data_IF_181500403855
#
_entry.id   IF_181500403855
#
_cell.length_a   1.000
_cell.length_b   1.000
_cell.length_c   1.000
_cell.angle_alpha   90.00
_cell.angle_beta   90.00
_cell.angle_gamma   90.00
#
_symmetry.space_group_name_H-M   'P 1'
#
loop_
_entity.id
_entity.type
_entity.pdbx_description
1 polymer ?
#
# COMPACT_ATOMS: atom_id res chain seq x y z
N UNK A 1 -7.84 -7.27 -14.60
CA UNK A 1 -8.62 -7.97 -15.82
C UNK A 1 -7.89 -7.98 -16.90
N UNK A 2 -7.06 -6.81 -17.47
CA UNK A 2 -5.85 -6.37 -18.35
C UNK A 2 -5.40 -8.30 -19.14
N UNK A 3 -5.28 -8.83 -18.45
CA UNK A 3 -4.56 -10.42 -18.74
C UNK A 3 -5.67 -11.10 -19.41
N UNK A 4 -7.32 -10.81 -19.16
CA UNK A 4 -8.40 -11.89 -19.50
C UNK A 4 -8.20 -11.74 -21.20
N UNK A 5 -8.62 -12.73 -21.98
CA UNK A 5 -8.86 -12.68 -22.88
C UNK A 5 -9.92 -11.84 -24.01
N UNK A 6 -10.23 -10.90 -24.70
CA UNK A 6 -11.23 -10.03 -24.51
C UNK A 6 -11.31 -8.76 -23.79
N UNK A 7 -11.11 -8.56 -22.89
CA UNK A 7 -11.07 -7.47 -21.41
C UNK A 7 -10.32 -6.09 -22.38
N UNK A 8 -9.53 -5.94 -23.26
CA UNK A 8 -9.24 -4.72 -23.67
C UNK A 8 -9.93 -4.09 -24.79
N UNK A 9 -10.63 -5.72 -25.72
CA UNK A 9 -12.19 -4.84 -26.75
C UNK A 9 -13.16 -4.79 -26.23
N UNK A 10 -13.57 -5.19 -24.63
CA UNK A 10 -14.77 -4.87 -24.29
C UNK A 10 -14.61 -3.27 -23.18
N UNK A 11 -13.03 -3.13 -22.99
CA UNK A 11 -13.13 -1.95 -21.97
C UNK A 11 -13.33 -1.14 -23.02
N UNK A 12 -12.34 -0.90 -24.53
CA UNK A 12 -12.62 0.49 -25.52
C UNK A 12 -14.01 -0.09 -26.38
N UNK A 13 -14.93 -0.76 -25.77
CA UNK A 13 -16.45 -0.57 -26.10
C UNK A 13 -16.47 -1.49 -27.72
N UNK A 14 -15.70 -2.09 -28.13
CA UNK A 14 -15.28 -2.69 -28.96
C UNK A 14 -16.18 -4.60 -29.26
N UNK A 15 -16.51 -4.71 -28.01
CA UNK A 15 -16.89 -6.09 -27.68
C UNK A 15 -18.19 -5.68 -26.73
N UNK A 16 -18.99 -6.62 -26.55
CA UNK A 16 -20.48 -6.44 -25.83
C UNK A 16 -20.26 -7.08 -24.35
N UNK A 17 -18.71 -8.27 -24.41
CA UNK A 17 -18.55 -9.58 -23.74
C UNK A 17 -17.30 -9.85 -23.75
N UNK A 18 -16.51 -10.19 -22.31
CA UNK A 18 -15.09 -10.73 -22.31
C UNK A 18 -15.27 -12.13 -22.56
N UNK A 19 -14.62 -12.18 -23.65
CA UNK A 19 -14.50 -13.49 -24.65
C UNK A 19 -13.85 -14.71 -23.81
N UNK A 20 -12.90 -14.24 -22.91
CA UNK A 20 -12.24 -14.87 -21.91
C UNK A 20 -12.57 -15.68 -20.90
N UNK A 21 -13.90 -14.94 -20.56
CA UNK A 21 -15.32 -15.51 -19.46
C UNK A 21 -15.87 -16.31 -20.27
N UNK A 22 -15.67 -17.80 -20.02
CA UNK A 22 -16.65 -18.87 -20.70
C UNK A 22 -17.44 -19.28 -19.60
N UNK A 23 -18.54 -19.21 -19.71
CA UNK A 23 -19.76 -20.25 -18.69
C UNK A 23 -19.87 -21.32 -19.40
N UNK A 24 -19.65 -22.38 -18.64
CA UNK A 24 -20.19 -23.83 -19.41
C UNK A 24 -21.43 -24.29 -18.38
N UNK A 25 -21.61 -24.50 -17.26
CA UNK A 25 -22.85 -24.56 -16.87
C UNK A 25 -23.47 -23.64 -15.91
N UNK A 26 -24.35 -23.91 -14.67
CA UNK A 26 -24.67 -23.49 -13.83
C UNK A 26 -23.85 -22.81 -12.61
N UNK A 27 -22.48 -23.78 -12.68
CA UNK A 27 -21.38 -24.01 -11.54
C UNK A 27 -20.33 -23.70 -12.07
N UNK A 28 -20.00 -23.91 -13.32
CA UNK A 28 -18.94 -23.44 -13.51
C UNK A 28 -18.42 -22.95 -14.68
N UNK A 29 -17.47 -22.07 -14.81
CA UNK A 29 -17.03 -20.99 -15.67
C UNK A 29 -15.65 -21.26 -15.51
N UNK A 30 -14.91 -20.61 -17.08
CA UNK A 30 -13.38 -20.85 -17.32
C UNK A 30 -13.02 -19.17 -17.31
N UNK A 31 -11.90 -18.91 -16.95
CA UNK A 31 -11.36 -17.37 -17.16
C UNK A 31 -10.28 -17.96 -18.24
N UNK A 32 -10.10 -17.56 -19.29
CA UNK A 32 -9.15 -17.65 -20.01
C UNK A 32 -7.87 -16.54 -20.15
N UNK A 33 -6.54 -16.20 -20.12
CA UNK A 33 -5.78 -15.69 -19.44
C UNK A 33 -4.83 -15.76 -21.11
N UNK A 34 -4.86 -14.48 -21.52
CA UNK A 34 -3.88 -14.03 -22.70
C UNK A 34 -2.03 -14.35 -22.66
N UNK A 35 -2.12 -14.56 -20.90
CA UNK A 35 -0.52 -14.98 -20.91
C UNK A 35 -0.68 -15.42 -19.47
N UNK A 36 0.81 -15.88 -19.35
CA UNK A 36 0.99 -16.78 -17.77
C UNK A 36 0.81 -15.20 -16.96
N UNK A 37 0.07 -15.58 -16.11
CA UNK A 37 0.03 -14.27 -14.88
C UNK A 37 -0.15 -14.88 -13.69
N UNK A 38 1.46 -15.00 -13.06
CA UNK A 38 1.11 -16.16 -11.43
C UNK A 38 0.13 -15.12 -10.19
N UNK A 39 0.30 -13.74 -10.45
CA UNK A 39 -0.48 -13.04 -9.22
C UNK A 39 -2.02 -13.60 -9.19
N UNK A 40 -2.98 -14.05 -10.67
CA UNK A 40 -3.86 -14.15 -10.58
C UNK A 40 -5.00 -14.49 -9.92
N UNK A 41 -4.12 -15.48 -9.40
CA UNK A 41 -5.55 -16.00 -7.75
C UNK A 41 -5.61 -14.99 -6.80
N UNK A 42 -4.36 -14.56 -6.31
CA UNK A 42 -4.48 -13.79 -5.74
C UNK A 42 -5.34 -12.45 -5.67
N UNK A 43 -4.80 -11.96 -7.28
CA UNK A 43 -5.62 -10.96 -7.47
C UNK A 43 -7.06 -11.53 -7.31
N UNK A 44 -7.86 -12.29 -8.16
CA UNK A 44 -8.84 -13.20 -7.59
C UNK A 44 -9.58 -13.16 -6.34
N UNK A 45 -8.92 -13.15 -5.21
CA UNK A 45 -9.20 -13.30 -3.47
C UNK A 45 -9.33 -11.88 -3.08
N UNK A 46 -9.44 -11.37 -3.94
CA UNK A 46 -9.78 -9.37 -3.03
C UNK A 46 -11.46 -9.35 -3.35
N UNK A 47 -11.67 -8.58 -2.60
CA UNK A 47 -12.92 -7.89 -2.83
C UNK A 47 -13.43 -7.46 -4.16
N UNK A 48 -12.60 -6.38 -5.00
CA UNK A 48 -12.86 -5.83 -6.39
C UNK A 48 -12.77 -7.06 -7.08
N UNK A 49 -12.73 -8.30 -6.65
CA UNK A 49 -13.30 -9.14 -8.12
C UNK A 49 -14.60 -10.55 -7.13
N UNK A 50 -15.43 -9.73 -6.50
CA UNK A 50 -16.17 -10.15 -5.86
C UNK A 50 -17.70 -10.33 -7.01
N UNK A 51 -18.12 -11.51 -7.16
CA UNK A 51 -18.91 -12.01 -8.08
C UNK A 51 -20.23 -11.74 -7.38
N UNK A 52 -21.15 -10.72 -8.45
CA UNK A 52 -22.63 -10.50 -7.86
C UNK A 52 -23.91 -10.68 -9.10
N UNK A 53 -24.78 -10.77 -8.80
CA UNK A 53 -26.17 -11.44 -9.30
C UNK A 53 -26.42 -10.21 -10.05
N UNK A 54 -26.34 -10.30 -11.58
CA UNK A 54 -26.13 -8.76 -12.97
C UNK A 54 -27.66 -8.85 -12.39
N UNK A 55 -28.72 -9.22 -12.17
CA UNK A 55 -30.29 -9.18 -12.11
C UNK A 55 -30.08 -7.79 -11.14
N UNK A 56 -29.88 -8.16 -10.21
CA UNK A 56 -30.01 -7.84 -8.80
C UNK A 56 -29.11 -6.15 -8.75
N UNK A 57 -27.91 -6.57 -9.14
CA UNK A 57 -27.12 -5.01 -9.99
C UNK A 57 -28.02 -3.85 -10.71
N UNK A 58 -28.37 -4.51 -12.12
CA UNK A 58 -29.41 -3.91 -12.89
C UNK A 58 -30.63 -3.29 -12.02
N UNK A 59 -31.58 -3.87 -11.52
CA UNK A 59 -32.67 -3.48 -10.45
C UNK A 59 -32.12 -2.40 -9.56
N UNK A 60 -30.84 -2.54 -8.71
CA UNK A 60 -30.65 -1.85 -7.67
C UNK A 60 -29.88 -0.11 -8.39
N UNK A 61 -29.65 -0.59 -9.54
CA UNK A 61 -29.05 0.37 -10.16
C UNK A 61 -28.07 1.72 -9.26
N UNK A 62 -27.89 3.00 -8.53
CA UNK A 62 -27.39 3.76 -8.27
C UNK A 62 -27.34 3.44 -6.54
N UNK A 63 -28.49 2.80 -6.15
CA UNK A 63 -28.99 1.96 -4.80
C UNK A 63 -27.57 0.90 -4.69
N UNK A 64 -27.19 0.54 -5.55
CA UNK A 64 -26.14 -0.51 -5.53
C UNK A 64 -24.80 -0.47 -4.42
N UNK A 65 -24.68 -1.75 -3.52
CA UNK A 65 -23.30 -1.20 -2.39
C UNK A 65 -23.78 0.09 -1.39
N UNK A 66 -25.32 0.27 -1.32
CA UNK A 66 -25.73 1.47 -0.59
C UNK A 66 -26.79 0.61 0.41
N UNK A 67 -28.40 0.95 0.02
CA UNK A 67 -29.49 -0.09 0.52
C UNK A 67 -29.37 -1.35 -0.23
N UNK A 68 -28.83 -1.78 -1.36
CA UNK A 68 -28.94 -3.70 -1.81
C UNK A 68 -27.79 -3.31 -1.71
N UNK A 69 -26.86 -4.84 -1.54
CA UNK A 69 -25.82 -5.45 -1.58
C UNK A 69 -26.21 -7.26 -1.52
N UNK A 70 -26.33 -7.66 -2.61
CA UNK A 70 -26.06 -9.24 -2.41
C UNK A 70 -24.85 -9.90 -3.12
N UNK A 71 -24.59 -10.91 -2.45
CA UNK A 71 -23.28 -11.16 -2.63
C UNK A 71 -23.01 -12.79 -2.02
N UNK A 72 -21.89 -13.60 -2.23
CA UNK A 72 -21.48 -14.64 -1.88
C UNK A 72 -21.17 -15.18 -0.39
N UNK A 73 -20.81 -13.92 0.40
CA UNK A 73 -20.30 -14.15 1.98
C UNK A 73 -21.17 -14.15 3.36
N UNK A 74 -20.72 -14.40 4.58
CA UNK A 74 -21.10 -14.86 5.50
C UNK A 74 -22.46 -14.31 5.72
N UNK A 75 -22.60 -13.32 5.64
CA UNK A 75 -23.17 -11.69 6.17
C UNK A 75 -23.97 -11.03 4.86
N UNK A 76 -25.34 -10.71 5.41
CA UNK A 76 -26.13 -9.67 4.56
C UNK A 76 -26.40 -8.64 4.97
N UNK A 77 -26.17 -7.85 3.76
CA UNK A 77 -26.76 -5.70 4.11
C UNK A 77 -28.10 -5.84 4.71
N UNK A 78 -27.91 -5.03 6.11
CA UNK A 78 -29.46 -4.53 6.72
C UNK A 78 -29.58 -3.35 6.25
N UNK A 79 -28.54 -2.52 6.52
CA UNK A 79 -28.83 -1.21 6.17
C UNK A 79 -27.23 -0.36 6.23
N UNK A 80 -27.46 0.77 5.37
CA UNK A 80 -26.33 1.87 4.82
C UNK A 80 -27.23 2.94 5.40
N UNK A 81 -26.66 3.90 6.36
CA UNK A 81 -26.70 4.79 6.42
C UNK A 81 -25.57 5.95 6.82
N UNK A 82 -25.59 6.92 5.95
CA UNK A 82 -24.84 7.81 5.16
C UNK A 82 -24.60 8.83 6.29
N UNK A 83 -22.74 9.18 6.52
CA UNK A 83 -22.44 9.34 7.90
C UNK A 83 -22.35 8.85 9.31
N UNK A 84 -23.30 7.67 9.31
CA UNK A 84 -23.63 7.32 10.60
C UNK A 84 -23.18 5.79 11.02
N UNK A 85 -23.37 5.00 9.38
CA UNK A 85 -22.92 3.17 9.76
C UNK A 85 -23.61 2.21 8.91
N UNK A 86 -22.98 0.72 8.73
CA UNK A 86 -23.43 -0.02 8.54
C UNK A 86 -23.91 -1.09 9.25
N UNK A 87 -24.81 -1.88 9.31
CA UNK A 87 -25.68 -3.24 9.96
C UNK A 87 -25.48 -3.94 9.11
N UNK A 88 -25.03 -5.27 8.97
CA UNK A 88 -25.10 -6.39 8.79
C UNK A 88 -25.77 -7.85 9.81
N UNK A 89 -26.14 -8.87 9.23
CA UNK A 89 -26.84 -10.09 9.87
C UNK A 89 -26.08 -10.94 9.67
N UNK A 90 -26.05 -11.99 10.41
CA UNK A 90 -25.52 -13.40 9.78
C UNK A 90 -26.41 -13.83 8.41
N UNK A 91 -25.41 -14.43 7.37
CA UNK A 91 -26.47 -15.21 6.61
C UNK A 91 -25.96 -16.95 7.44
N UNK A 92 -27.66 -17.35 8.04
CA UNK A 92 -27.45 -18.95 7.93
C UNK A 92 -27.88 -20.05 7.21
N UNK A 93 -28.03 -19.36 6.04
CA UNK A 93 -27.61 -20.27 4.66
C UNK A 93 -26.72 -20.75 4.09
N UNK A 94 -25.48 -19.88 4.92
CA UNK A 94 -24.25 -19.62 3.92
C UNK A 94 -24.27 -20.87 3.75
N UNK A 95 -22.77 -20.65 2.71
CA UNK A 95 -22.37 -21.99 2.15
C UNK A 95 -21.04 -22.78 2.59
N UNK A 96 -20.44 -21.82 3.44
CA UNK A 96 -19.03 -22.31 4.14
C UNK A 96 -19.50 -22.59 5.75
N UNK A 97 -18.66 -22.08 6.42
CA UNK A 97 -18.55 -21.94 7.77
C UNK A 97 -19.77 -20.99 8.00
N UNK A 98 -21.10 -20.96 8.62
CA UNK A 98 -21.55 -20.08 9.64
C UNK A 98 -20.99 -19.46 10.64
N UNK A 99 -21.35 -18.00 10.28
CA UNK A 99 -20.52 -17.52 11.25
C UNK A 99 -20.89 -17.32 12.72
N UNK A 100 -20.38 -17.25 13.90
CA UNK A 100 -20.87 -17.48 15.29
C UNK A 100 -20.99 -16.15 15.88
N UNK A 101 -21.30 -15.05 15.25
CA UNK A 101 -21.89 -13.55 15.74
C UNK A 101 -22.92 -13.58 15.00
N UNK A 102 -23.95 -12.88 15.52
CA UNK A 102 -25.51 -12.58 14.74
C UNK A 102 -25.24 -11.28 13.41
N UNK A 103 -24.18 -10.47 14.03
CA UNK A 103 -23.99 -9.43 13.04
C UNK A 103 -23.21 -8.93 13.17
N UNK A 104 -22.76 -7.18 12.56
CA UNK A 104 -21.59 -6.54 12.73
C UNK A 104 -22.20 -4.92 12.70
N UNK A 105 -22.53 -4.11 13.49
CA UNK A 105 -23.10 -2.50 13.16
C UNK A 105 -21.30 -1.79 13.48
N UNK A 106 -21.30 -1.09 12.12
CA UNK A 106 -20.15 -0.40 11.79
C UNK A 106 -20.69 0.38 11.84
N UNK A 107 -20.02 1.65 13.02
CA UNK A 107 -20.00 2.72 13.12
C UNK A 107 -18.98 4.29 12.51
N UNK A 108 -19.50 4.88 11.68
CA UNK A 108 -18.98 5.81 11.65
C UNK A 108 -18.42 7.03 12.30
N UNK A 109 -16.69 6.89 13.03
CA UNK A 109 -16.17 7.51 13.46
C UNK A 109 -15.41 8.57 12.94
N UNK A 110 -15.01 9.40 13.07
CA UNK A 110 -13.82 9.85 12.26
C UNK A 110 -13.11 10.22 13.01
N UNK A 111 -13.05 11.04 14.49
CA UNK A 111 -11.32 11.02 15.50
C UNK A 111 -11.29 9.89 15.51
N UNK A 112 -9.86 9.73 15.72
CA UNK A 112 -9.88 8.56 16.49
C UNK A 112 -9.68 8.44 17.98
N UNK A 113 -9.91 9.85 19.26
CA UNK A 113 -9.65 9.42 20.23
C UNK A 113 -11.14 9.08 21.28
N UNK A 114 -12.29 9.48 19.98
CA UNK A 114 -13.74 9.44 20.16
C UNK A 114 -13.57 7.81 19.45
N UNK A 115 -13.45 7.10 18.58
CA UNK A 115 -13.30 5.91 18.69
C UNK A 115 -12.61 5.29 19.78
N UNK A 116 -11.73 5.11 20.54
CA UNK A 116 -11.55 4.86 21.88
C UNK A 116 -12.10 5.04 22.72
N UNK A 117 -12.41 6.63 22.91
CA UNK A 117 -13.63 6.52 23.76
C UNK A 117 -14.67 6.06 23.81
N UNK A 118 -15.35 5.90 22.72
CA UNK A 118 -16.33 4.47 22.81
C UNK A 118 -16.38 3.39 22.69
N UNK A 119 -15.29 2.84 22.87
CA UNK A 119 -14.54 1.76 23.01
C UNK A 119 -14.63 1.25 24.79
N UNK A 120 -13.54 2.21 25.17
CA UNK A 120 -13.56 2.22 26.61
C UNK A 120 -15.13 1.81 27.29
N UNK A 121 -16.17 2.88 26.99
CA UNK A 121 -17.31 3.24 27.45
C UNK A 121 -18.10 1.58 27.52
N UNK A 122 -17.66 0.73 26.08
CA UNK A 122 -18.51 -0.58 25.41
C UNK A 122 -19.37 0.03 24.86
N UNK A 123 -19.44 1.16 24.13
CA UNK A 123 -20.05 1.29 22.74
C UNK A 123 -20.47 0.55 21.87
N UNK A 124 -18.73 0.14 21.09
CA UNK A 124 -18.21 -0.48 20.37
C UNK A 124 -17.03 -1.96 21.02
N UNK A 125 -17.08 -2.73 20.60
CA UNK A 125 -16.50 -4.16 20.62
C UNK A 125 -14.51 -4.01 20.09
N UNK A 126 -14.79 -3.15 19.12
CA UNK A 126 -13.49 -3.21 18.29
C UNK A 126 -12.99 -1.95 17.66
N UNK A 127 -11.78 -1.58 17.64
CA UNK A 127 -11.33 -0.17 17.52
C UNK A 127 -10.02 -0.29 16.32
N UNK A 128 -9.52 0.33 15.54
CA UNK A 128 -8.46 0.54 14.95
C UNK A 128 -7.73 1.39 15.57
N UNK A 129 -6.43 1.18 16.21
CA UNK A 129 -5.55 1.83 16.91
C UNK A 129 -4.79 3.08 15.96
N UNK A 130 -4.57 4.37 16.78
CA UNK A 130 -3.85 5.03 15.79
C UNK A 130 -2.86 5.13 16.62
N UNK A 131 -1.72 4.97 15.84
CA UNK A 131 -0.20 4.39 16.20
C UNK A 131 0.11 5.34 17.10
N UNK A 132 0.07 6.71 17.29
CA UNK A 132 -0.18 7.92 17.64
C UNK A 132 -0.66 7.53 19.51
N UNK A 133 -1.82 7.01 19.15
CA UNK A 133 -2.41 6.64 20.74
C UNK A 133 -1.71 5.27 21.30
N UNK A 134 -0.69 4.65 20.36
CA UNK A 134 -0.27 3.19 20.74
C UNK A 134 0.75 3.30 22.42
N UNK A 135 1.44 4.25 22.42
CA UNK A 135 1.91 4.28 23.66
C UNK A 135 1.62 4.16 24.88
N UNK A 136 0.08 5.25 24.88
CA UNK A 136 -0.47 5.91 25.80
C UNK A 136 -1.24 3.82 26.19
N UNK A 137 -2.34 3.44 24.83
CA UNK A 137 -2.81 2.49 25.15
C UNK A 137 -2.04 1.02 25.54
N UNK A 138 -0.34 0.59 24.88
CA UNK A 138 0.32 -0.33 25.24
C UNK A 138 0.62 -0.27 26.82
N UNK A 139 1.14 1.09 27.38
CA UNK A 139 1.67 1.00 29.00
C UNK A 139 0.22 0.61 29.76
N UNK A 140 -0.92 0.37 29.32
CA UNK A 140 -1.98 0.29 30.27
C UNK A 140 -1.74 -0.99 30.24
N UNK A 141 -1.90 -0.98 31.64
CA UNK A 141 -1.78 -3.28 32.12
C UNK A 141 -3.64 -3.60 31.67
N UNK A 142 -4.41 -3.28 31.71
CA UNK A 142 -5.66 -3.63 31.17
C UNK A 142 -5.78 -3.82 29.69
N UNK A 143 -5.38 -2.56 29.32
CA UNK A 143 -5.83 -2.28 27.50
C UNK A 143 -4.84 -2.65 27.31
N UNK A 144 -3.65 -3.11 27.34
CA UNK A 144 -2.66 -3.47 26.43
C UNK A 144 -2.68 -5.29 26.76
N UNK A 145 -3.61 -5.31 27.45
CA UNK A 145 -4.17 -7.30 26.78
C UNK A 145 -5.03 -7.52 25.98
N UNK A 146 -6.10 -6.06 25.67
CA UNK A 146 -6.92 -6.14 24.87
C UNK A 146 -6.11 -5.75 23.17
N UNK A 147 -4.92 -5.35 23.12
CA UNK A 147 -4.46 -5.24 21.81
C UNK A 147 -3.93 -6.28 21.27
N UNK A 148 -4.42 -6.17 19.90
CA UNK A 148 -3.90 -7.68 18.72
C UNK A 148 -3.48 -6.47 17.58
N UNK A 149 -2.06 -6.17 18.10
CA UNK A 149 -1.23 -5.85 16.75
C UNK A 149 -1.19 -7.22 16.04
N UNK A 150 -1.37 -6.42 14.38
CA UNK A 150 -1.27 -6.78 13.15
C UNK A 150 -0.73 -6.22 12.13
N UNK A 151 0.36 -6.47 11.86
CA UNK A 151 1.46 -6.05 10.55
C UNK A 151 0.87 -6.39 9.56
N UNK A 152 0.57 -5.25 8.30
CA UNK A 152 0.24 -5.06 6.95
C UNK A 152 1.28 -5.52 6.47
N UNK A 153 1.38 -5.99 5.12
CA UNK A 153 2.35 -5.81 4.32
C UNK A 153 2.85 -4.66 3.48
N UNK A 154 3.63 -4.07 3.62
CA UNK A 154 3.93 -3.13 3.09
C UNK A 154 4.41 -1.93 4.19
N UNK A 155 4.91 -0.43 3.90
CA UNK A 155 5.35 0.39 5.18
C UNK A 155 5.43 1.75 4.22
N UNK A 156 5.99 3.08 5.19
CA UNK A 156 6.55 4.05 4.94
C UNK A 156 7.96 3.96 3.67
N UNK A 157 7.86 4.84 2.91
CA UNK A 157 9.13 4.82 1.95
C UNK A 157 9.23 6.34 1.19
N UNK A 158 10.40 6.59 0.82
CA UNK A 158 10.62 8.27 0.45
C UNK A 158 10.90 7.99 -1.05
N UNK A 159 10.09 8.42 -2.04
CA UNK A 159 10.38 8.39 -3.53
C UNK A 159 11.18 9.55 -3.96
N UNK A 160 12.36 9.50 -4.64
CA UNK A 160 13.04 10.37 -4.92
C UNK A 160 12.88 10.83 -6.82
N UNK A 161 12.85 11.82 -7.16
CA UNK A 161 12.40 12.16 -8.32
C UNK A 161 13.88 12.27 -9.47
N UNK A 162 13.74 11.14 -10.32
CA UNK A 162 15.13 10.92 -11.13
C UNK A 162 15.71 12.45 -12.11
N UNK A 163 14.62 13.25 -12.51
CA UNK A 163 14.69 14.64 -12.99
C UNK A 163 14.94 15.79 -12.52
N UNK A 164 14.72 15.80 -11.41
CA UNK A 164 15.15 16.91 -10.39
C UNK A 164 16.25 16.44 -9.77
N UNK A 165 17.21 15.21 -9.28
CA UNK A 165 17.78 14.76 -8.62
C UNK A 165 18.36 13.85 -9.31
N UNK A 166 19.20 13.71 -10.40
CA UNK A 166 19.65 13.01 -11.68
C UNK A 166 20.81 12.02 -11.15
N UNK A 167 21.74 13.08 -10.49
CA UNK A 167 22.94 12.11 -9.79
C UNK A 167 22.54 10.68 -9.22
N UNK A 168 22.94 9.77 -9.01
CA UNK A 168 22.46 8.79 -7.93
C UNK A 168 23.64 8.55 -6.86
N UNK A 169 24.45 9.52 -6.37
CA UNK A 169 25.34 9.83 -5.37
C UNK A 169 24.73 10.47 -4.74
N UNK A 170 23.95 11.59 -4.93
CA UNK A 170 22.77 12.57 -4.44
C UNK A 170 21.88 12.00 -3.89
N UNK A 171 21.34 10.61 -4.60
CA UNK A 171 19.89 10.16 -3.66
C UNK A 171 20.71 9.21 -2.78
N UNK A 172 21.35 8.86 -3.57
CA UNK A 172 22.57 6.93 -2.37
C UNK A 172 22.82 8.04 -0.87
N UNK A 173 23.31 9.41 -0.82
CA UNK A 173 23.67 10.32 0.16
C UNK A 173 22.41 10.89 1.22
N UNK A 174 21.20 11.15 0.37
CA UNK A 174 19.71 10.96 0.99
C UNK A 174 19.52 10.18 1.91
N UNK A 175 19.62 8.72 0.89
CA UNK A 175 19.23 7.20 1.72
C UNK A 175 19.86 7.11 2.95
N UNK A 176 21.70 7.62 3.15
CA UNK A 176 22.67 7.31 3.75
C UNK A 176 22.11 8.13 5.35
N UNK A 177 20.93 9.55 4.91
CA UNK A 177 21.16 10.58 6.23
C UNK A 177 19.70 10.03 6.76
N UNK A 178 19.00 8.75 5.94
CA UNK A 178 17.96 8.53 7.05
C UNK A 178 18.12 8.09 8.17
N UNK A 179 17.94 7.85 9.26
CA UNK A 179 18.28 7.39 10.47
C UNK A 179 16.61 6.50 10.88
N UNK A 180 16.60 5.51 10.04
CA UNK A 180 15.19 4.34 9.91
C UNK A 180 15.13 3.83 11.29
N UNK A 181 16.07 3.43 11.66
CA UNK A 181 16.04 2.95 13.25
C UNK A 181 15.01 3.92 14.58
N UNK A 182 16.06 5.34 14.17
CA UNK A 182 15.07 6.13 15.70
C UNK A 182 14.06 6.75 14.99
N UNK A 183 13.76 6.35 13.52
CA UNK A 183 12.06 6.85 13.12
C UNK A 183 11.03 5.70 13.61
N UNK A 184 11.47 4.43 14.01
CA UNK A 184 10.72 3.50 14.11
C UNK A 184 10.44 3.19 15.54
N UNK A 185 11.90 3.72 16.51
CA UNK A 185 11.62 3.67 17.81
C UNK A 185 10.66 4.65 18.38
N UNK A 186 10.74 6.19 17.35
CA UNK A 186 10.54 7.02 18.29
C UNK A 186 9.16 7.88 17.24
N UNK A 187 9.17 7.75 16.50
CA UNK A 187 7.56 8.14 15.22
C UNK A 187 6.48 7.12 15.49
N UNK A 188 7.38 6.11 15.12
CA UNK A 188 6.68 4.51 14.93
C UNK A 188 6.07 4.18 16.01
N UNK A 189 6.70 4.47 17.69
CA UNK A 189 6.57 3.57 19.02
C UNK A 189 7.08 2.49 18.74
N UNK A 190 7.67 1.52 17.57
CA UNK A 190 8.48 0.63 17.87
C UNK A 190 7.34 -0.25 16.92
N UNK A 191 5.96 -0.33 16.56
CA UNK A 191 5.21 -0.81 16.04
C UNK A 191 5.69 -0.94 14.47
N UNK A 192 6.78 -0.32 13.82
CA UNK A 192 7.52 -1.05 12.48
C UNK A 192 9.00 -1.61 12.71
N UNK A 193 9.55 -2.18 11.90
CA UNK A 193 10.78 -2.62 11.53
C UNK A 193 12.11 -2.37 10.38
N UNK A 194 12.72 -1.47 10.21
CA UNK A 194 13.20 -1.01 9.38
C UNK A 194 13.63 -2.53 8.05
N UNK A 195 13.06 -2.32 6.92
CA UNK A 195 13.47 -2.96 5.79
C UNK A 195 14.44 -2.62 5.20
N UNK A 196 14.85 -4.29 4.56
CA UNK A 196 16.02 -4.31 4.07
C UNK A 196 16.06 -4.47 2.97
N UNK A 197 15.23 -3.99 2.31
CA UNK A 197 15.14 -3.77 0.72
C UNK A 197 13.19 -2.91 0.61
N UNK A 198 12.91 -3.21 -0.62
CA UNK A 198 11.73 -2.75 -1.02
C UNK A 198 10.53 -3.78 -0.55
N UNK A 199 10.77 -5.18 -0.57
CA UNK A 199 10.38 -6.05 -0.56
C UNK A 199 10.30 -6.30 1.16
N UNK A 200 8.95 -6.35 1.32
CA UNK A 200 8.01 -6.49 2.61
C UNK A 200 8.58 -8.14 3.37
N UNK A 201 8.62 -8.75 4.53
CA UNK A 201 8.76 -9.99 4.88
C UNK A 201 6.86 -10.65 4.66
N UNK A 202 6.96 -11.45 4.23
CA UNK A 202 5.71 -12.38 3.86
C UNK A 202 5.77 -12.72 2.29
N UNK A 203 6.28 -11.91 1.32
CA UNK A 203 5.92 -11.72 0.14
C UNK A 203 7.43 -13.04 -0.63
N UNK A 204 7.18 -13.41 -1.67
CA UNK A 204 7.87 -14.28 -2.42
C UNK A 204 9.34 -12.95 -2.70
N UNK A 205 10.33 -13.49 -2.71
CA UNK A 205 11.73 -12.35 -2.83
C UNK A 205 12.57 -11.77 -1.74
N UNK A 206 11.93 -11.51 -0.75
CA UNK A 206 11.82 -11.07 0.04
C UNK A 206 13.50 -11.53 0.88
N UNK A 207 14.32 -11.02 1.28
CA UNK A 207 15.59 -11.71 1.55
C UNK A 207 15.58 -11.26 2.73
N UNK A 208 15.81 -11.57 3.77
CA UNK A 208 15.95 -11.16 5.58
C UNK A 208 17.56 -11.25 5.84
N UNK A 209 18.04 -11.87 4.67
CA UNK A 209 20.20 -11.53 4.87
C UNK A 209 20.07 -10.33 4.06
N UNK A 210 19.74 -9.11 3.32
CA UNK A 210 19.96 -8.35 2.90
C UNK A 210 20.16 -7.29 3.68
N UNK A 211 21.42 -6.33 3.38
CA UNK A 211 21.71 -5.22 4.74
C UNK A 211 21.09 -3.97 4.37
N UNK A 212 20.12 -3.56 5.06
CA UNK A 212 19.56 -1.90 4.71
C UNK A 212 20.23 -0.95 4.45
N UNK A 213 19.99 -0.01 3.79
CA UNK A 213 21.07 1.29 3.75
C UNK A 213 21.09 1.53 5.70
N UNK A 214 22.58 1.68 6.38
CA UNK A 214 22.82 2.24 7.32
C UNK A 214 23.12 3.50 7.49
N UNK A 215 22.50 3.97 8.63
CA UNK A 215 22.72 5.81 8.74
C UNK A 215 24.39 5.65 8.58
N UNK A 216 24.09 6.78 7.86
CA UNK A 216 26.04 7.02 7.99
C UNK A 216 25.97 8.55 6.94
N UNK A 217 26.20 9.39 7.92
CA UNK A 217 25.62 10.88 7.50
C UNK A 217 27.34 11.64 7.01
N UNK A 218 28.78 11.06 7.32
CA UNK A 218 29.57 11.07 7.02
C UNK A 218 30.00 10.41 5.45
N UNK A 219 29.42 9.18 5.49
CA UNK A 219 30.01 8.85 3.73
C UNK A 219 28.62 9.66 3.03
N UNK A 220 27.34 10.16 3.12
CA UNK A 220 26.68 10.86 2.70
C UNK A 220 27.28 12.32 2.37
N UNK A 221 28.12 12.64 3.27
CA UNK A 221 29.07 14.14 3.10
C UNK A 221 29.58 14.08 1.61
N UNK A 222 30.75 13.45 2.38
CA UNK A 222 31.60 12.42 1.02
C UNK A 222 30.86 12.33 -0.48
N UNK A 223 29.84 11.69 -0.65
CA UNK A 223 29.26 11.51 -1.86
C UNK A 223 28.92 12.68 -2.03
N UNK A 224 27.86 13.67 -1.39
CA UNK A 224 27.72 15.30 -1.51
C UNK A 224 28.74 15.64 -2.67
N UNK A 225 29.96 15.60 -1.62
CA UNK A 225 30.68 16.18 -2.44
C UNK A 225 31.66 15.62 -3.61
N UNK A 226 31.50 14.26 -3.89
CA UNK A 226 31.72 13.95 -4.84
C UNK A 226 31.08 14.05 -6.15
N UNK A 227 29.79 14.69 -6.08
CA UNK A 227 28.56 14.68 -7.31
C UNK A 227 28.98 16.09 -7.08
N UNK A 228 29.63 17.05 -5.95
CA UNK A 228 30.00 18.15 -6.99
C UNK A 228 29.00 19.18 -5.83
N UNK A 229 28.50 18.82 -4.59
CA UNK A 229 27.78 19.88 -3.49
C UNK A 229 28.71 19.65 -2.19
N UNK A 230 30.04 20.12 -2.25
CA UNK A 230 30.91 20.03 -1.01
C UNK A 230 30.50 21.08 0.36
N UNK A 231 29.72 21.93 -0.10
CA UNK A 231 29.00 23.20 0.75
C UNK A 231 27.57 22.75 1.02
N UNK A 232 27.10 21.22 0.82
CA UNK A 232 25.51 20.97 1.17
C UNK A 232 24.75 20.71 -0.01
N UNK A 233 23.59 20.48 0.32
CA UNK A 233 22.43 20.05 -0.82
C UNK A 233 21.31 20.12 -0.22
N UNK A 234 20.47 21.49 -0.96
CA UNK A 234 18.99 21.75 -0.55
C UNK A 234 18.17 20.70 -0.99
N UNK A 235 16.96 20.06 -0.37
CA UNK A 235 15.73 19.27 -0.55
C UNK A 235 15.11 19.47 -0.39
N UNK A 236 13.98 19.56 -1.18
CA UNK A 236 12.47 19.73 -1.14
C UNK A 236 11.48 18.69 -0.77
N UNK A 237 11.14 18.55 0.36
CA UNK A 237 10.58 17.34 0.65
C UNK A 237 9.02 17.42 0.92
N UNK A 238 8.43 16.98 -0.19
CA UNK A 238 6.70 17.21 0.05
C UNK A 238 5.89 15.77 0.41
N UNK A 239 5.20 16.65 1.61
CA UNK A 239 4.15 15.68 2.27
C UNK A 239 2.39 15.79 1.75
N UNK A 240 1.72 14.63 2.22
CA UNK A 240 0.18 14.67 2.57
C UNK A 240 -0.16 14.91 3.80
N UNK A 241 -0.65 16.27 4.48
CA UNK A 241 -1.22 16.81 5.31
C UNK A 241 -2.30 15.70 5.83
N UNK A 242 -2.67 15.00 5.27
CA UNK A 242 -3.83 13.60 5.50
C UNK A 242 -3.49 13.06 6.62
N UNK A 243 -1.84 12.69 6.53
CA UNK A 243 -1.31 11.45 7.11
C UNK A 243 -0.61 12.28 7.87
N UNK A 244 -0.95 12.53 9.33
CA UNK A 244 0.15 13.08 10.27
C UNK A 244 1.21 12.38 10.75
N UNK A 245 1.53 10.69 10.62
CA UNK A 245 2.74 9.85 10.58
C UNK A 245 3.55 10.36 9.86
N UNK A 246 3.72 10.53 8.06
CA UNK A 246 4.34 11.02 7.41
C UNK A 246 5.18 12.45 8.05
N UNK A 247 4.04 13.25 8.17
CA UNK A 247 4.30 14.68 8.85
C UNK A 247 5.72 14.66 9.61
N UNK A 248 5.22 13.55 10.70
CA UNK A 248 6.35 13.71 11.66
C UNK A 248 7.43 12.92 11.10
N UNK A 249 7.47 12.05 10.32
CA UNK A 249 8.47 11.06 9.88
C UNK A 249 9.67 12.67 9.02
N UNK A 250 9.19 13.12 8.12
CA UNK A 250 9.56 14.13 7.65
C UNK A 250 10.12 15.14 8.27
N UNK A 251 9.56 15.68 9.55
CA UNK A 251 10.51 16.56 10.64
C UNK A 251 11.68 15.99 10.83
N UNK A 252 11.27 14.51 11.29
CA UNK A 252 12.41 13.76 11.65
C UNK A 252 13.41 13.61 10.85
N UNK A 253 13.17 13.65 9.73
CA UNK A 253 14.02 13.34 8.72
C UNK A 253 15.17 14.93 8.35
N UNK A 254 14.13 15.92 8.46
CA UNK A 254 14.85 17.16 7.91
C UNK A 254 15.78 17.66 9.40
N UNK A 255 15.59 16.86 10.50
CA UNK A 255 16.29 17.38 12.03
C UNK A 255 17.78 16.19 11.50
N UNK A 256 17.15 14.96 10.79
CA UNK A 256 18.90 13.99 10.89
C UNK A 256 20.03 14.15 10.04
N UNK A 257 19.21 14.91 8.78
CA UNK A 257 19.37 15.49 7.47
C UNK A 257 20.96 16.41 7.37
N UNK A 258 20.32 17.23 8.57
CA UNK A 258 21.50 18.48 9.21
C UNK A 258 22.76 17.77 9.20
N UNK A 259 23.22 16.29 9.69
CA UNK A 259 24.54 15.83 9.82
C UNK A 259 24.78 15.23 8.85
N UNK A 260 24.23 15.09 7.27
CA UNK A 260 24.93 15.05 6.17
C UNK A 260 24.97 16.29 5.13
N UNK A 261 24.79 17.48 5.76
CA UNK A 261 24.75 18.75 5.16
C UNK A 261 24.03 18.87 3.87
N UNK A 262 22.31 18.46 4.52
CA UNK A 262 21.48 18.57 3.56
C UNK A 262 20.61 19.22 4.46
N UNK A 263 20.10 20.22 3.58
CA UNK A 263 19.09 21.11 4.20
C UNK A 263 17.83 20.68 3.48
N UNK A 264 16.54 20.09 4.47
CA UNK A 264 15.73 19.93 3.71
C UNK A 264 14.60 20.87 4.13
N UNK A 265 13.52 21.10 3.14
CA UNK A 265 12.54 22.29 3.03
C UNK A 265 11.70 21.11 2.75
N UNK A 266 10.61 21.30 4.40
CA UNK A 266 9.23 20.40 4.04
C UNK A 266 8.32 21.02 3.52
N UNK A 267 7.71 20.62 2.73
CA UNK A 267 6.58 21.24 2.22
C UNK A 267 5.35 20.39 2.27
N UNK A 268 4.60 21.07 2.98
CA UNK A 268 3.27 20.24 3.23
C UNK A 268 2.03 20.41 2.28
N UNK A 269 1.82 19.77 1.76
CA UNK A 269 0.38 20.07 0.98
C UNK A 269 -0.72 19.11 1.29
N UNK A 270 -2.46 19.10 0.82
CA UNK A 270 -3.53 18.18 0.93
C UNK A 270 -3.26 17.81 0.16
N UNK A 271 -4.19 16.26 0.05
CA UNK A 271 -4.44 15.28 -0.58
C UNK A 271 -4.70 15.88 -2.08
N UNK A 272 -5.31 16.39 -2.61
CA UNK A 272 -5.77 16.44 -3.83
C UNK A 272 -4.46 17.11 -4.39
N UNK A 273 -3.68 18.37 -3.64
CA UNK A 273 -2.30 19.24 -4.42
C UNK A 273 -1.54 18.03 -4.36
N UNK A 274 -1.12 17.14 -3.17
CA UNK A 274 -0.14 15.66 -3.14
C UNK A 274 -0.95 14.33 -4.83
N UNK A 275 -1.89 14.70 -4.97
CA UNK A 275 -2.11 13.73 -6.38
C UNK A 275 -1.60 14.42 -7.73
N UNK A 276 -2.06 15.94 -7.82
CA UNK A 276 -1.42 16.89 -8.72
C UNK A 276 0.05 16.84 -9.15
N UNK A 277 0.67 17.44 -7.85
CA UNK A 277 1.54 17.44 -8.08
C UNK A 277 2.62 16.11 -8.04
N UNK A 278 2.38 15.18 -7.90
CA UNK A 278 2.88 13.67 -8.36
C UNK A 278 2.82 13.27 -9.96
N UNK A 279 1.71 13.45 -10.07
CA UNK A 279 1.23 13.41 -11.63
C UNK A 279 2.06 14.32 -12.32
N UNK A 280 2.33 15.08 -12.25
CA UNK A 280 2.97 16.25 -13.57
C UNK A 280 4.53 16.22 -12.79
N UNK A 281 4.80 15.72 -11.61
CA UNK A 281 5.99 15.76 -11.52
C UNK A 281 6.61 16.62 -10.56
N UNK A 282 5.93 17.18 -10.19
CA UNK A 282 6.21 18.40 -9.52
C UNK A 282 6.61 18.07 -8.06
N UNK A 283 6.79 16.45 -7.80
CA UNK A 283 7.30 16.31 -6.18
C UNK A 283 8.86 15.94 -6.51
N UNK A 284 9.94 16.40 -5.66
CA UNK A 284 11.21 16.10 -5.87
C UNK A 284 11.51 15.37 -4.81
N UNK A 285 11.41 15.07 -3.63
CA UNK A 285 11.44 14.26 -2.74
C UNK A 285 9.66 13.95 -1.91
N UNK A 286 9.33 13.01 -1.84
CA UNK A 286 8.04 12.46 -1.28
C UNK A 286 8.11 11.14 -0.25
N UNK A 287 7.51 11.39 0.97
CA UNK A 287 7.17 10.50 1.51
C UNK A 287 5.79 9.90 1.73
N UNK A 288 5.49 8.69 1.24
CA UNK A 288 4.18 8.26 1.23
C UNK A 288 4.61 6.79 1.73
N UNK A 289 3.19 6.35 1.61
CA UNK A 289 3.19 4.48 2.28
C UNK A 289 2.45 4.00 1.19
N UNK A 290 3.13 2.35 1.46
CA UNK A 290 2.35 1.12 0.66
C UNK A 290 2.09 0.10 0.74
N UNK A 291 0.82 -0.52 0.55
CA UNK A 291 0.10 -1.92 1.57
C UNK A 291 0.10 -2.59 0.32
N UNK A 292 -0.03 -3.52 0.30
CA UNK A 292 -0.13 -4.86 -0.71
C UNK A 292 -1.84 -5.02 -0.79
N UNK A 293 -1.85 -4.65 -2.19
CA UNK A 293 -3.85 -4.67 -2.59
C UNK A 293 -3.82 -6.28 -2.18
N UNK A 294 -2.95 -7.07 -2.81
CA UNK A 294 -3.27 -8.69 -2.34
C UNK A 294 -1.42 -9.22 -2.41
N UNK A 295 -1.45 -10.18 -1.75
CA UNK A 295 -0.38 -10.88 -1.47
C UNK A 295 1.28 -11.14 -2.77
N UNK A 296 1.25 -10.61 -3.31
CA UNK A 296 2.23 -10.82 -3.92
C UNK A 296 3.09 -9.57 -4.29
N UNK A 297 4.41 -9.52 -4.89
CA UNK A 297 5.87 -8.96 -5.24
C UNK A 297 5.17 -8.27 -6.31
N UNK A 298 4.26 -8.38 -7.20
CA UNK A 298 3.27 -7.21 -8.35
C UNK A 298 2.88 -6.50 -7.65
N UNK A 299 2.17 -6.76 -6.46
CA UNK A 299 1.65 -5.26 -5.82
C UNK A 299 2.36 -4.65 -5.26
N UNK A 300 3.10 -5.21 -4.34
CA UNK A 300 4.19 -4.00 -3.77
C UNK A 300 5.03 -3.59 -4.34
N UNK A 301 5.91 -4.05 -6.19
CA UNK A 301 6.12 -2.81 -6.70
C UNK A 301 5.33 -2.12 -7.76
N UNK A 302 4.12 -2.40 -7.61
CA UNK A 302 3.27 -1.64 -8.67
C UNK A 302 3.52 -0.25 -9.13
N UNK A 303 3.79 0.46 -7.76
CA UNK A 303 4.35 1.84 -7.65
C UNK A 303 5.55 2.48 -8.84
N UNK A 304 6.89 1.39 -8.50
CA UNK A 304 7.94 1.34 -9.37
C UNK A 304 7.90 0.68 -10.59
N UNK A 305 6.51 0.37 -11.15
CA UNK A 305 6.92 -0.75 -12.71
C UNK A 305 6.90 0.76 -13.60
N UNK A 306 7.92 0.50 -14.45
CA UNK A 306 8.29 1.45 -15.79
C UNK A 306 6.69 2.16 -16.19
N UNK A 307 5.74 1.86 -16.28
CA UNK A 307 4.99 2.49 -16.95
C UNK A 307 3.97 3.25 -15.45
N UNK A 308 4.78 3.54 -14.59
CA UNK A 308 3.69 4.15 -13.46
C UNK A 308 4.91 5.12 -13.18
N UNK A 309 6.05 5.10 -12.92
CA UNK A 309 6.92 5.93 -12.27
C UNK A 309 7.13 7.27 -12.59
N UNK A 310 6.82 7.62 -13.79
CA UNK A 310 6.84 9.21 -14.36
C UNK A 310 5.38 9.59 -13.27
N UNK A 311 4.02 9.23 -13.14
CA UNK A 311 2.55 9.36 -12.75
C UNK A 311 3.21 9.45 -11.15
N UNK A 312 4.38 8.83 -10.24
CA UNK A 312 4.35 9.12 -9.34
C UNK A 312 5.93 9.81 -9.02
N UNK A 313 6.31 10.72 -9.86
CA UNK A 313 7.29 11.71 -9.59
C UNK A 313 9.00 11.12 -9.63
N UNK A 314 8.67 9.63 -9.70
CA UNK A 314 10.12 8.70 -9.76
C UNK A 314 10.92 9.54 -10.71
N UNK A 315 10.42 8.76 -12.18
CA UNK A 315 11.05 8.49 -13.45
C UNK A 315 12.42 8.35 -13.18
N UNK A 316 12.08 6.96 -12.83
CA UNK A 316 13.21 6.09 -12.60
C UNK A 316 12.90 4.75 -13.71
N UNK A 317 13.93 4.59 -14.84
CA UNK A 317 13.93 3.35 -15.52
C UNK A 317 14.97 2.39 -16.05
N UNK A 318 14.75 1.80 -15.61
CA UNK A 318 16.25 0.69 -15.68
C UNK A 318 15.60 -0.67 -16.61
N UNK A 319 15.88 -0.29 -17.25
CA UNK A 319 15.76 -1.78 -18.33
C UNK A 319 15.74 -3.78 -17.78
N UNK A 320 16.78 -3.70 -17.09
CA UNK A 320 16.62 -5.27 -16.26
C UNK A 320 15.71 -5.08 -15.19
N UNK A 321 15.31 -3.75 -14.47
CA UNK A 321 14.04 -3.99 -13.66
C UNK A 321 13.11 -4.35 -13.91
N UNK A 322 12.78 -3.35 -15.40
CA UNK A 322 11.18 -4.13 -15.87
C UNK A 322 11.31 -5.08 -16.24
N UNK A 323 12.32 -5.71 -16.76
CA UNK A 323 11.72 -7.11 -17.86
C UNK A 323 11.97 -8.19 -16.53
N UNK A 324 13.02 -8.29 -15.18
CA UNK A 324 12.53 -8.53 -13.92
C UNK A 324 11.12 -8.80 -13.66
N UNK A 325 10.40 -7.71 -13.53
CA UNK A 325 9.22 -7.45 -13.43
C UNK A 325 8.36 -7.97 -13.85
N UNK A 326 8.23 -7.84 -15.48
CA UNK A 326 7.80 -8.68 -16.67
C UNK A 326 7.82 -10.64 -16.61
N UNK A 327 9.10 -10.76 -15.80
CA UNK A 327 9.32 -12.41 -16.15
C UNK A 327 8.59 -12.93 -14.53
N UNK A 328 8.61 -12.37 -13.62
CA UNK A 328 8.18 -12.46 -12.61
C UNK A 328 7.12 -12.67 -11.91
N UNK A 329 5.79 -12.07 -13.26
CA UNK A 329 4.52 -12.01 -13.10
C UNK A 329 4.27 -13.22 -14.10
N UNK A 330 5.15 -14.02 -14.91
CA UNK A 330 4.80 -14.79 -16.18
C UNK A 330 5.47 -15.76 -15.43
N UNK A 331 6.30 -16.15 -14.62
CA UNK A 331 7.28 -17.32 -14.01
C UNK A 331 6.42 -17.67 -13.26
N UNK A 332 5.57 -19.59 -13.24
CA UNK A 332 5.09 -20.26 -12.31
C UNK A 332 5.56 -20.60 -11.33
N UNK A 333 6.89 -21.41 -11.78
CA UNK A 333 7.64 -22.00 -10.39
C UNK A 333 7.89 -20.79 -9.51
N UNK A 334 7.80 -21.11 -8.24
CA UNK A 334 7.61 -20.55 -7.10
C UNK A 334 9.26 -19.75 -6.46
N UNK A 335 10.51 -20.82 -6.72
CA UNK A 335 12.20 -20.71 -6.72
C UNK A 335 12.45 -19.85 -7.85
N UNK A 336 11.79 -19.89 -8.87
CA UNK A 336 12.78 -19.01 -9.81
C UNK A 336 11.99 -17.83 -9.69
N UNK A 337 10.57 -17.38 -9.61
CA UNK A 337 10.25 -16.62 -9.42
C UNK A 337 10.73 -15.86 -7.92
N UNK A 338 11.48 -16.32 -6.78
CA UNK A 338 11.88 -16.01 -5.31
C UNK A 338 13.39 -15.15 -6.12
N UNK A 339 13.82 -15.78 -7.04
CA UNK A 339 15.02 -15.25 -7.46
C UNK A 339 14.69 -14.35 -8.21
N UNK A 340 14.13 -14.14 -9.04
CA UNK A 340 13.77 -13.02 -9.67
C UNK A 340 13.66 -12.01 -9.33
N UNK A 341 12.56 -11.97 -7.87
CA UNK A 341 12.09 -10.65 -7.74
C UNK A 341 13.43 -10.38 -6.55
N UNK A 342 13.91 -11.60 -5.66
CA UNK A 342 15.53 -10.84 -5.32
C UNK A 342 16.14 -10.10 -5.48
N UNK A 343 16.41 -10.43 -7.17
CA UNK A 343 17.34 -9.40 -8.37
C UNK A 343 16.55 -8.26 -8.29
N UNK A 344 15.22 -7.99 -8.38
CA UNK A 344 14.59 -6.99 -8.80
C UNK A 344 14.62 -5.86 -7.63
N UNK A 345 14.55 -6.39 -6.06
CA UNK A 345 14.81 -5.51 -4.94
C UNK A 345 15.86 -5.26 -4.63
N UNK A 346 17.34 -5.14 -5.26
CA UNK A 346 18.79 -5.31 -5.35
C UNK A 346 18.76 -4.54 -6.40
N UNK A 347 18.19 -3.78 -7.38
CA UNK A 347 18.26 -2.83 -7.92
C UNK A 347 17.88 -1.42 -7.66
#
# INVERSE_FOLDING_TARGET
>A
MQYVEGYKEFEEGSADEISGIQIQDDTHFTIKLTEPYSPFASVLSTAYCAIYPEQACEEAGDDWGFSTLIGTGPFKLDSYTTGVGIEISRFDDYHGDVAKIDGVSYKFIEDPNTQVLEFQKGNVDYVELDTALYPVYSSDPKLSQEMHPVQPIGGYSMGLNCKTIPDARVREAISLSIDRQAICDSILHGTATVSNGYLCNGLIGYNPDAEPYKYDPERAKELLAEAGYPDGYDLRLTVNTKYATTVSIATSFQAQAKAAGINVEVEQVDAAAWSDMRANGGVDAGIGNWYVDYTDPDSMFYPYQDARTDGRSSFWHNAEYKQLLEDGVKTIDTAERQKIYQRADEI
#
